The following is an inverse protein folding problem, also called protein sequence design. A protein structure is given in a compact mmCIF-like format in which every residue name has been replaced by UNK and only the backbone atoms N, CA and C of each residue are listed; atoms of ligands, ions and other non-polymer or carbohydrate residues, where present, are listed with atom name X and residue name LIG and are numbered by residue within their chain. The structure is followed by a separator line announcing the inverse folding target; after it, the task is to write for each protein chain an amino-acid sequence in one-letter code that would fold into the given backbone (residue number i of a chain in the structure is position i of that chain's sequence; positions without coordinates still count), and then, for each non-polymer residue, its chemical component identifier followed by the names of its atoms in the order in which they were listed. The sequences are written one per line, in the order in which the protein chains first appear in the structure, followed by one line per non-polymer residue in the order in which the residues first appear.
data_IF_769016813175
#
_entry.id   IF_769016813175
#
_cell.length_a   1.000
_cell.length_b   1.000
_cell.length_c   1.000
_cell.angle_alpha   90.00
_cell.angle_beta   90.00
_cell.angle_gamma   90.00
#
_symmetry.space_group_name_H-M   'P 1'
#
loop_
_entity.id
_entity.type
_entity.pdbx_description
1 polymer ?
#
# COMPACT_ATOMS: atom_id res chain seq x y z
N UNK A 1 19.51 3.35 -13.55
CA UNK A 1 18.67 1.86 -13.50
C UNK A 1 19.94 1.18 -14.00
N UNK A 2 19.95 -0.09 -13.36
CA UNK A 2 20.45 -1.38 -13.71
C UNK A 2 19.62 -1.78 -14.67
N UNK A 3 20.22 -2.50 -16.04
CA UNK A 3 19.24 -3.02 -16.88
C UNK A 3 18.79 -4.48 -16.57
N UNK A 4 17.98 -4.98 -16.20
CA UNK A 4 17.84 -6.43 -16.12
C UNK A 4 18.51 -7.24 -17.22
N UNK A 5 19.49 -8.33 -16.69
CA UNK A 5 20.21 -8.82 -17.62
C UNK A 5 19.11 -10.09 -18.25
N UNK A 6 19.17 -10.71 -19.68
CA UNK A 6 17.80 -12.07 -19.66
C UNK A 6 18.07 -13.16 -18.84
N UNK A 7 19.26 -13.23 -17.87
CA UNK A 7 19.02 -14.59 -17.09
C UNK A 7 17.82 -13.37 -15.83
N UNK A 8 18.19 -12.28 -15.69
CA UNK A 8 17.14 -12.29 -14.55
C UNK A 8 15.79 -11.50 -14.95
N UNK A 9 15.60 -11.65 -15.98
CA UNK A 9 14.33 -11.92 -16.94
C UNK A 9 13.60 -13.36 -16.75
N UNK A 10 14.44 -13.95 -16.92
CA UNK A 10 14.02 -14.96 -17.17
C UNK A 10 13.54 -15.72 -15.82
N UNK A 11 14.69 -15.33 -14.59
CA UNK A 11 14.13 -15.67 -13.34
C UNK A 11 12.87 -15.03 -12.67
N UNK A 12 13.02 -13.93 -13.35
CA UNK A 12 11.68 -13.11 -12.67
C UNK A 12 10.19 -13.68 -13.37
N UNK A 13 10.26 -14.29 -14.44
CA UNK A 13 9.22 -15.15 -14.95
C UNK A 13 8.64 -16.08 -14.44
N UNK A 14 9.78 -16.69 -13.39
CA UNK A 14 9.93 -18.11 -13.32
C UNK A 14 8.82 -18.08 -11.81
N UNK A 15 8.91 -16.80 -11.66
CA UNK A 15 8.53 -16.34 -10.29
C UNK A 15 6.49 -16.13 -10.47
N UNK A 16 6.50 -15.42 -11.85
CA UNK A 16 5.14 -15.03 -12.16
C UNK A 16 3.89 -16.08 -11.42
N UNK A 17 3.84 -17.00 -10.77
CA UNK A 17 2.86 -17.71 -10.21
C UNK A 17 2.83 -17.59 -8.88
N UNK A 18 3.95 -17.05 -8.24
CA UNK A 18 3.62 -17.12 -6.91
C UNK A 18 2.88 -15.62 -6.43
N UNK A 19 1.69 -16.04 -5.61
CA UNK A 19 0.64 -15.02 -4.98
C UNK A 19 1.74 -13.89 -3.99
N UNK A 20 1.89 -13.06 -4.09
CA UNK A 20 2.09 -12.02 -3.14
C UNK A 20 0.89 -11.30 -2.60
N UNK A 21 1.03 -10.52 -1.13
CA UNK A 21 0.21 -9.65 -0.13
C UNK A 21 -0.14 -8.34 -1.16
N UNK A 22 -0.58 -7.87 -1.43
CA UNK A 22 -0.83 -6.54 -1.65
C UNK A 22 -1.51 -5.76 -0.75
N UNK A 23 -1.16 -4.83 -0.17
CA UNK A 23 -2.08 -4.03 0.81
C UNK A 23 -2.23 -2.68 0.48
N UNK A 24 -3.23 -2.11 1.25
CA UNK A 24 -3.85 -0.80 0.99
C UNK A 24 -3.45 0.26 2.21
N UNK A 25 -2.62 1.05 2.44
CA UNK A 25 -2.77 1.67 3.69
C UNK A 25 -3.45 3.22 3.66
N UNK A 26 -4.07 3.70 4.05
CA UNK A 26 -4.58 4.63 4.69
C UNK A 26 -3.49 5.89 4.82
N UNK A 27 -2.67 5.64 6.17
CA UNK A 27 -2.06 6.81 6.56
C UNK A 27 -1.27 6.10 8.36
N UNK A 28 -0.77 6.18 8.70
CA UNK A 28 -0.32 6.08 10.35
C UNK A 28 0.03 7.13 11.24
N UNK A 29 0.17 7.18 12.45
CA UNK A 29 0.12 7.90 13.63
C UNK A 29 0.73 7.35 14.75
N UNK A 30 1.70 8.24 15.06
CA UNK A 30 2.36 8.29 16.49
C UNK A 30 1.36 8.32 17.40
N UNK A 31 1.46 7.35 18.11
CA UNK A 31 0.92 7.31 19.64
C UNK A 31 1.83 6.70 20.37
N UNK A 32 1.55 6.71 22.36
CA UNK A 32 2.46 6.71 23.28
C UNK A 32 1.86 5.10 23.29
N UNK A 33 2.16 4.58 23.96
CA UNK A 33 1.51 3.18 24.50
C UNK A 33 0.02 3.49 25.80
N UNK A 34 0.40 4.78 26.21
CA UNK A 34 -0.67 4.92 27.38
C UNK A 34 -1.44 5.17 26.36
N UNK A 35 -1.84 5.61 25.46
CA UNK A 35 -3.22 6.12 24.50
C UNK A 35 -2.86 5.10 23.97
N UNK A 36 -2.22 4.15 23.48
CA UNK A 36 -3.04 2.72 22.56
C UNK A 36 -3.96 1.93 23.59
N UNK A 37 -3.35 2.37 25.20
CA UNK A 37 -3.88 1.24 26.23
C UNK A 37 -5.10 2.31 26.56
N UNK A 38 -5.64 2.58 26.01
CA UNK A 38 -7.09 4.11 26.40
C UNK A 38 -7.72 3.36 25.59
N UNK A 39 -7.28 2.82 24.38
CA UNK A 39 -8.58 2.77 22.90
C UNK A 39 -9.29 1.98 23.66
N UNK A 40 -10.35 2.32 23.62
CA UNK A 40 -11.56 1.62 23.73
C UNK A 40 -12.96 1.22 22.17
N UNK A 41 -14.18 0.58 22.38
CA UNK A 41 -15.12 0.98 21.16
C UNK A 41 -15.25 2.35 21.32
N UNK A 42 -15.66 2.97 19.97
CA UNK A 42 -16.45 4.34 19.94
C UNK A 42 -15.24 5.29 20.24
N UNK A 43 -13.67 4.93 20.43
CA UNK A 43 -12.68 6.36 20.48
C UNK A 43 -12.61 6.20 18.57
N UNK A 44 -11.95 7.81 18.96
CA UNK A 44 -11.51 7.89 17.44
C UNK A 44 -9.92 8.74 17.32
N UNK A 45 -9.31 7.83 16.33
CA UNK A 45 -8.05 8.35 16.02
C UNK A 45 -7.99 8.82 15.08
N UNK A 46 -6.87 10.41 15.02
CA UNK A 46 -7.01 11.56 13.99
C UNK A 46 -6.04 10.77 12.91
N UNK A 47 -6.11 11.26 11.52
CA UNK A 47 -5.00 10.50 11.08
C UNK A 47 -4.55 11.72 10.18
N UNK A 48 -4.81 13.20 10.62
CA UNK A 48 -3.79 14.20 9.58
C UNK A 48 -4.01 13.77 8.17
N UNK A 49 -4.80 13.33 7.18
CA UNK A 49 -4.75 13.41 5.42
C UNK A 49 -6.39 13.89 5.62
N UNK A 50 -6.36 15.08 4.66
CA UNK A 50 -7.44 15.23 4.23
C UNK A 50 -8.04 14.23 3.83
N UNK A 51 -9.47 14.22 3.46
CA UNK A 51 -10.23 13.21 2.97
C UNK A 51 -10.36 13.20 1.36
N UNK A 52 -10.40 12.06 1.31
CA UNK A 52 -10.33 12.18 -0.73
C UNK A 52 -9.15 11.58 -1.53
N UNK A 53 -7.79 12.06 0.03
CA UNK A 53 -6.43 11.98 -1.07
C UNK A 53 -6.95 10.49 -1.16
N UNK A 54 -5.38 9.98 -2.32
CA UNK A 54 -5.09 8.71 -2.78
C UNK A 54 -4.90 7.76 -1.74
N UNK A 55 -4.24 6.20 -1.49
CA UNK A 55 -3.78 6.13 -0.27
C UNK A 55 -2.82 5.31 -1.15
N UNK A 56 -1.69 4.54 -0.18
CA UNK A 56 -0.16 3.87 -0.72
C UNK A 56 -0.88 2.48 -0.97
N UNK A 57 -0.16 1.81 -1.86
CA UNK A 57 -0.08 0.49 -2.12
C UNK A 57 1.05 -0.22 -2.14
N UNK A 58 1.14 -1.59 -0.95
CA UNK A 58 2.36 -2.10 -0.88
C UNK A 58 2.45 -3.23 -1.24
N UNK A 59 3.62 -3.52 -1.69
CA UNK A 59 3.69 -5.56 -1.88
C UNK A 59 4.89 -5.52 -0.69
N UNK A 60 4.32 -6.34 0.49
CA UNK A 60 5.20 -6.14 1.64
C UNK A 60 5.62 -5.01 2.13
N UNK A 61 6.65 -4.77 2.59
CA UNK A 61 7.22 -3.55 2.91
C UNK A 61 7.47 -2.32 1.48
N UNK A 62 7.64 -2.63 0.83
CA UNK A 62 7.48 -2.18 -0.57
C UNK A 62 6.91 -1.21 -1.19
N UNK A 63 7.26 -0.15 -1.33
CA UNK A 63 5.99 0.87 -1.64
C UNK A 63 5.76 0.81 -3.26
N UNK A 64 4.59 0.36 -3.76
CA UNK A 64 4.44 -0.62 -5.63
C UNK A 64 3.48 1.25 -6.20
N UNK A 65 2.80 2.21 -5.66
CA UNK A 65 2.11 2.89 -5.61
C UNK A 65 0.98 3.50 -4.87
N UNK A 66 0.31 4.55 -5.24
CA UNK A 66 -1.15 5.59 -5.22
C UNK A 66 -1.87 4.77 -5.76
N UNK A 67 -3.29 4.90 -4.82
CA UNK A 67 -4.59 4.50 -5.53
C UNK A 67 -5.46 4.92 -4.74
N UNK A 68 -6.74 4.88 -5.25
CA UNK A 68 -7.97 5.60 -5.06
C UNK A 68 -8.86 4.24 -4.69
N UNK A 69 -9.37 4.64 -3.72
CA UNK A 69 -10.55 3.37 -3.67
C UNK A 69 -11.47 4.03 -4.08
N UNK A 70 -12.48 2.68 -5.11
CA UNK A 70 -13.74 2.68 -6.04
C UNK A 70 -14.79 1.32 -5.34
N UNK A 71 -15.57 1.46 -5.32
CA UNK A 71 -16.41 0.15 -5.07
C UNK A 71 -17.05 -0.34 -6.61
N UNK A 72 -16.96 -1.37 -6.41
CA UNK A 72 -17.56 -2.18 -7.66
C UNK A 72 -18.24 -3.28 -7.37
N UNK A 73 -19.45 -3.37 -8.25
CA UNK A 73 -20.84 -4.70 -7.16
C UNK A 73 -20.77 -4.80 -6.28
N UNK A 74 -20.96 -3.73 -4.78
CA UNK A 74 -20.59 -3.90 -3.85
C UNK A 74 -19.45 -4.14 -2.98
N UNK A 75 -18.54 -4.26 -3.95
CA UNK A 75 -16.46 -4.55 -3.00
C UNK A 75 -15.90 -3.18 -3.29
N UNK A 76 -15.09 -3.31 -2.14
CA UNK A 76 -14.25 -2.13 -2.67
C UNK A 76 -13.00 -2.52 -3.35
N UNK A 77 -12.51 -2.01 -4.17
CA UNK A 77 -11.34 -1.76 -5.30
C UNK A 77 -10.57 -0.63 -5.37
N UNK A 78 -9.17 -1.02 -5.51
CA UNK A 78 -8.21 -0.06 -5.72
C UNK A 78 -8.39 0.64 -7.09
N UNK A 79 -8.31 1.83 -7.32
CA UNK A 79 -7.73 1.95 -8.89
C UNK A 79 -5.80 2.63 -8.95
N UNK A 80 -5.57 2.18 -9.63
CA UNK A 80 -4.13 2.72 -9.56
C UNK A 80 -3.69 3.98 -9.71
N UNK A 81 -3.38 5.21 -9.86
CA UNK A 81 -3.49 6.57 -10.02
C UNK A 81 -1.69 6.45 -11.06
N UNK A 82 -0.69 6.02 -9.85
CA UNK A 82 0.59 6.31 -10.24
C UNK A 82 1.51 5.07 -9.60
N UNK A 83 2.35 5.03 -10.19
CA UNK A 83 3.45 3.87 -9.65
C UNK A 83 4.32 5.09 -8.95
N UNK A 84 4.75 4.15 -7.86
CA UNK A 84 5.91 4.86 -7.53
C UNK A 84 7.57 4.83 -8.32
N UNK A 85 7.96 5.66 -8.01
CA UNK A 85 9.07 5.99 -8.38
C UNK A 85 10.56 5.64 -7.87
N UNK A 86 11.27 4.90 -8.87
CA UNK A 86 12.40 4.41 -7.53
C UNK A 86 13.94 5.58 -8.40
N UNK A 87 13.95 6.36 -8.04
CA UNK A 87 15.56 6.85 -8.45
C UNK A 87 16.88 6.26 -8.24
N UNK A 88 17.71 6.11 -8.92
CA UNK A 88 18.79 5.01 -8.47
C UNK A 88 19.51 6.38 -7.58
#
# INVERSE_FOLDING_TARGET
MAMLSEASVETIESFRDISVVVEARFDECLMDVREVLAIQPGAVIPLGRPAGETLSVYIGNVPLASAEVIVIEDRLALRITEFERFDP
#
